data_IF_024546398965
#
_entry.id   IF_024546398965
#
_cell.length_a   1.000
_cell.length_b   1.000
_cell.length_c   1.000
_cell.angle_alpha   90.00
_cell.angle_beta   90.00
_cell.angle_gamma   90.00
#
_symmetry.space_group_name_H-M   'P 1'
#
loop_
_entity.id
_entity.type
_entity.pdbx_description
1 polymer ?
#
# COMPACT_ATOMS: atom_id res chain seq x y z
N UNK A 1 14.45 2.23 -15.51
CA UNK A 1 14.37 1.64 -16.81
C UNK A 1 15.55 0.57 -17.18
N UNK A 2 16.47 0.98 -17.75
CA UNK A 2 17.99 0.18 -17.73
C UNK A 2 18.02 -0.56 -16.51
N UNK A 3 18.06 -0.18 -15.42
CA UNK A 3 18.40 -1.76 -14.46
C UNK A 3 17.22 -2.84 -14.61
N UNK A 4 15.95 -2.34 -14.47
CA UNK A 4 14.63 -3.60 -14.80
C UNK A 4 15.41 -3.98 -16.01
N UNK A 5 15.36 -3.66 -17.38
CA UNK A 5 15.41 -4.19 -18.92
C UNK A 5 16.95 -5.34 -18.48
N UNK A 6 17.89 -5.19 -17.98
CA UNK A 6 19.18 -5.48 -17.46
C UNK A 6 18.94 -6.86 -16.94
N UNK A 7 18.15 -6.68 -15.71
CA UNK A 7 17.52 -7.61 -14.64
C UNK A 7 16.75 -8.52 -15.37
N UNK A 8 15.76 -8.40 -16.13
CA UNK A 8 14.77 -9.29 -16.64
C UNK A 8 15.81 -10.08 -17.78
N UNK A 9 16.51 -9.57 -18.66
CA UNK A 9 17.14 -10.31 -19.77
C UNK A 9 18.34 -11.41 -18.75
N UNK A 10 18.64 -11.05 -18.14
CA UNK A 10 19.27 -11.95 -16.88
C UNK A 10 18.68 -13.29 -16.51
N UNK A 11 17.51 -12.88 -15.77
CA UNK A 11 16.75 -13.64 -15.11
C UNK A 11 16.25 -14.78 -16.14
N UNK A 12 15.82 -14.17 -17.41
CA UNK A 12 14.89 -14.80 -18.81
C UNK A 12 15.65 -15.87 -19.38
N UNK A 13 16.71 -15.48 -19.93
CA UNK A 13 17.61 -16.62 -20.41
C UNK A 13 18.58 -17.95 -19.48
N UNK A 14 17.95 -17.78 -18.24
CA UNK A 14 17.92 -18.87 -17.25
C UNK A 14 16.92 -19.58 -17.07
N UNK A 15 15.96 -18.99 -17.08
CA UNK A 15 14.36 -19.88 -16.74
C UNK A 15 14.53 -20.40 -17.46
N UNK A 16 14.26 -22.29 -17.30
CA UNK A 16 13.89 -23.49 -18.06
C UNK A 16 12.82 -23.28 -18.77
N UNK A 17 12.60 -23.59 -20.01
CA UNK A 17 11.41 -23.36 -20.57
C UNK A 17 10.14 -24.19 -20.22
N UNK A 18 10.23 -25.12 -19.34
CA UNK A 18 8.62 -25.81 -19.09
C UNK A 18 8.14 -25.38 -17.66
N UNK A 19 9.15 -23.82 -16.80
CA UNK A 19 8.91 -23.45 -16.29
C UNK A 19 8.12 -21.93 -16.49
N UNK A 20 6.76 -22.20 -15.45
CA UNK A 20 6.10 -20.43 -15.32
C UNK A 20 6.90 -19.52 -14.44
N UNK A 21 6.99 -18.54 -15.35
CA UNK A 21 7.89 -17.07 -13.74
C UNK A 21 7.38 -16.54 -13.95
N UNK A 22 7.40 -15.57 -13.04
CA UNK A 22 6.86 -14.41 -12.44
C UNK A 22 8.25 -13.66 -11.83
N UNK A 23 8.75 -12.72 -12.61
CA UNK A 23 9.93 -11.87 -11.95
C UNK A 23 9.49 -10.25 -11.76
N UNK A 24 9.42 -9.89 -10.00
CA UNK A 24 8.97 -8.71 -10.26
C UNK A 24 9.96 -7.94 -9.28
N UNK A 25 9.90 -6.72 -9.46
CA UNK A 25 10.82 -5.41 -8.85
C UNK A 25 10.15 -4.10 -8.31
N UNK A 26 10.27 -3.76 -6.96
CA UNK A 26 9.80 -2.85 -6.38
C UNK A 26 10.98 -1.90 -6.49
N UNK A 27 11.04 -0.87 -7.03
CA UNK A 27 11.96 0.09 -7.02
C UNK A 27 12.07 1.80 -5.76
N UNK A 28 11.68 1.60 -4.90
CA UNK A 28 11.44 2.64 -4.03
C UNK A 28 12.46 4.00 -3.36
N UNK A 29 12.17 4.43 -3.48
CA UNK A 29 12.62 6.04 -2.79
C UNK A 29 11.66 6.49 -1.57
N UNK A 30 12.43 6.39 -0.23
CA UNK A 30 11.82 7.53 0.36
C UNK A 30 12.49 8.56 1.39
N UNK A 31 11.45 9.12 1.96
CA UNK A 31 12.25 10.86 2.10
C UNK A 31 11.97 10.81 3.59
N UNK A 32 12.15 11.49 4.74
CA UNK A 32 11.49 11.86 6.14
C UNK A 32 12.39 12.77 6.97
N UNK A 33 11.24 13.49 7.38
CA UNK A 33 11.71 14.83 8.01
C UNK A 33 11.40 14.61 9.52
N UNK A 34 11.72 14.46 10.53
CA UNK A 34 11.44 14.39 11.71
C UNK A 34 11.32 15.40 12.62
N UNK A 35 10.57 15.82 13.50
CA UNK A 35 10.95 17.06 14.54
C UNK A 35 9.85 16.19 15.76
N UNK A 36 10.44 17.22 16.87
CA UNK A 36 10.27 16.87 18.28
C UNK A 36 10.84 17.69 19.11
N UNK A 37 9.82 18.30 19.93
CA UNK A 37 10.00 19.60 20.72
C UNK A 37 9.76 21.02 19.98
N UNK A 38 9.04 21.11 18.97
CA UNK A 38 8.84 21.73 17.61
C UNK A 38 10.14 22.40 16.74
N UNK A 39 11.09 21.20 16.62
CA UNK A 39 12.38 21.55 16.22
C UNK A 39 12.78 20.14 15.43
N UNK A 40 13.21 20.44 14.04
CA UNK A 40 13.66 19.41 13.28
C UNK A 40 14.78 19.12 13.79
N UNK A 41 14.61 17.41 14.07
CA UNK A 41 15.81 16.56 14.61
C UNK A 41 16.49 15.71 13.21
N UNK A 42 15.76 15.40 12.80
CA UNK A 42 16.52 14.19 11.86
C UNK A 42 15.90 14.49 10.10
N UNK A 43 16.53 13.98 9.26
CA UNK A 43 16.70 13.76 7.76
C UNK A 43 16.97 12.54 7.44
N UNK A 44 15.99 11.50 6.83
CA UNK A 44 16.72 10.59 6.02
C UNK A 44 16.19 10.38 4.70
N UNK A 45 17.02 10.22 3.54
CA UNK A 45 16.37 9.54 2.36
C UNK A 45 16.89 8.34 2.27
N UNK A 46 16.00 7.38 1.40
CA UNK A 46 16.33 5.83 1.49
C UNK A 46 15.89 5.43 -0.26
N UNK A 47 17.01 4.42 -0.45
CA UNK A 47 16.54 3.73 -1.69
C UNK A 47 17.03 2.88 -1.64
N UNK A 48 15.98 1.91 -2.24
CA UNK A 48 15.80 0.63 -2.17
C UNK A 48 15.28 -0.44 -3.41
N UNK A 49 15.77 -1.38 -4.18
CA UNK A 49 15.08 -2.05 -5.02
C UNK A 49 15.11 -3.61 -4.60
N UNK A 50 13.80 -4.06 -4.40
CA UNK A 50 13.83 -5.75 -3.98
C UNK A 50 13.08 -6.19 -5.47
N UNK A 51 13.78 -7.33 -5.45
CA UNK A 51 13.49 -8.34 -6.25
C UNK A 51 12.63 -9.44 -5.91
N UNK A 52 11.79 -9.90 -6.67
CA UNK A 52 11.15 -11.05 -6.27
C UNK A 52 10.84 -12.08 -7.42
N UNK A 53 11.27 -13.33 -7.40
CA UNK A 53 11.15 -14.01 -8.54
C UNK A 53 10.12 -15.55 -8.16
N UNK A 54 9.03 -15.74 -8.74
CA UNK A 54 8.15 -16.71 -8.28
C UNK A 54 8.57 -17.61 -9.52
N UNK A 55 8.67 -19.19 -9.24
CA UNK A 55 8.73 -20.24 -10.00
C UNK A 55 7.53 -21.28 -10.34
N UNK A 56 7.06 -21.74 -11.03
CA UNK A 56 6.18 -23.12 -10.76
C UNK A 56 5.52 -24.05 -12.15
N UNK A 57 6.56 -25.14 -11.43
CA UNK A 57 6.58 -26.47 -12.38
C UNK A 57 6.14 -27.30 -12.05
N UNK A 58 5.65 -28.80 -12.30
CA UNK A 58 5.26 -30.08 -11.85
C UNK A 58 4.30 -29.69 -10.56
N UNK A 59 3.39 -28.41 -10.54
CA UNK A 59 2.44 -28.33 -9.69
C UNK A 59 2.98 -28.22 -7.89
N UNK A 60 4.51 -27.48 -8.47
CA UNK A 60 4.95 -26.93 -7.40
C UNK A 60 5.22 -25.12 -7.43
N UNK A 61 5.20 -24.25 -6.50
CA UNK A 61 5.81 -23.25 -6.31
C UNK A 61 6.58 -22.95 -5.34
N UNK A 62 7.76 -21.81 -5.97
CA UNK A 62 8.46 -21.25 -5.12
C UNK A 62 8.36 -19.27 -5.21
N UNK A 63 8.03 -18.96 -4.61
CA UNK A 63 8.85 -17.02 -4.09
C UNK A 63 10.12 -16.88 -3.84
N UNK A 64 10.80 -16.40 -4.57
CA UNK A 64 12.37 -15.97 -3.43
C UNK A 64 12.81 -14.82 -3.60
N UNK A 65 13.12 -14.31 -2.71
CA UNK A 65 13.53 -12.31 -2.84
C UNK A 65 14.95 -12.38 -2.53
N UNK A 66 15.07 -11.33 -3.08
CA UNK A 66 16.28 -10.51 -2.44
C UNK A 66 16.53 -8.80 -2.76
N UNK A 67 17.74 -8.12 -2.63
CA UNK A 67 17.38 -6.87 -2.77
C UNK A 67 18.61 -7.01 -4.12
N UNK A 68 18.49 -5.69 -4.87
CA UNK A 68 18.61 -5.73 -6.15
C UNK A 68 20.52 -5.49 -5.55
N UNK A 69 20.90 -4.52 -5.04
CA UNK A 69 22.30 -4.67 -4.47
C UNK A 69 22.99 -5.46 -3.84
N UNK A 70 22.42 -7.12 -3.07
CA UNK A 70 22.60 -7.94 -2.95
C UNK A 70 22.88 -8.76 -4.00
N UNK A 71 21.97 -8.77 -5.13
CA UNK A 71 21.88 -9.82 -6.39
C UNK A 71 23.07 -9.91 -6.89
N UNK A 72 24.00 -10.11 -6.62
CA UNK A 72 25.18 -10.21 -7.84
C UNK A 72 25.83 -11.36 -8.86
N UNK A 73 24.74 -12.44 -8.29
CA UNK A 73 24.84 -13.49 -9.91
C UNK A 73 23.18 -13.82 -10.07
N UNK A 74 22.28 -13.24 -11.12
CA UNK A 74 21.20 -13.69 -11.56
C UNK A 74 20.86 -14.62 -12.00
N UNK A 75 21.71 -15.71 -12.45
CA UNK A 75 22.21 -17.19 -12.82
C UNK A 75 22.25 -18.15 -11.19
N UNK A 76 22.96 -17.84 -10.59
CA UNK A 76 22.76 -18.19 -9.50
C UNK A 76 21.89 -18.53 -8.24
N UNK A 77 20.98 -17.37 -8.75
CA UNK A 77 19.68 -17.09 -7.70
C UNK A 77 18.71 -17.76 -8.81
N UNK A 78 18.63 -17.61 -9.61
CA UNK A 78 17.32 -18.64 -10.82
C UNK A 78 17.67 -19.57 -10.23
N UNK A 79 19.15 -20.68 -10.16
CA UNK A 79 19.38 -22.11 -9.39
C UNK A 79 19.10 -22.22 -8.33
N UNK A 80 19.38 -21.52 -7.33
CA UNK A 80 18.67 -21.77 -6.10
C UNK A 80 17.30 -21.77 -5.78
N UNK A 81 16.96 -21.03 -7.01
CA UNK A 81 15.14 -20.92 -7.13
C UNK A 81 14.54 -22.41 -7.58
N UNK A 82 15.25 -22.93 -8.71
CA UNK A 82 14.76 -24.21 -8.96
C UNK A 82 14.77 -25.19 -8.04
N UNK A 83 16.16 -25.22 -7.12
CA UNK A 83 16.41 -26.29 -6.42
C UNK A 83 15.82 -25.93 -5.08
N UNK A 84 14.94 -25.13 -4.79
CA UNK A 84 14.05 -24.67 -3.93
C UNK A 84 12.56 -25.48 -4.11
N UNK A 85 12.34 -24.66 -5.90
CA UNK A 85 11.43 -25.33 -6.43
C UNK A 85 11.02 -26.99 -6.41
N UNK A 86 12.37 -27.62 -6.68
CA UNK A 86 12.11 -29.17 -6.39
C UNK A 86 11.99 -29.76 -5.32
N UNK A 87 11.98 -28.84 -4.13
CA UNK A 87 11.89 -29.82 -2.63
C UNK A 87 10.42 -29.08 -1.92
N UNK A 88 10.01 -27.88 -3.19
CA UNK A 88 8.39 -27.35 -2.33
C UNK A 88 7.15 -28.62 -2.12
N UNK A 89 6.29 -28.05 -1.29
CA UNK A 89 4.95 -29.14 -1.64
C UNK A 89 4.32 -28.81 -2.85
N UNK A 90 3.33 -30.14 -3.46
CA UNK A 90 2.35 -29.46 -4.10
C UNK A 90 1.35 -28.53 -4.18
N UNK A 91 1.12 -27.32 -5.01
CA UNK A 91 0.27 -25.93 -4.42
C UNK A 91 -0.62 -26.52 -5.61
N UNK A 92 -1.80 -26.69 -5.23
CA UNK A 92 -3.35 -26.45 -5.58
C UNK A 92 -3.91 -25.90 -6.11
N UNK A 93 -3.40 -24.75 -5.32
CA UNK A 93 -4.07 -23.39 -5.29
C UNK A 93 -3.52 -22.59 -6.63
N UNK A 94 -2.25 -22.58 -7.16
CA UNK A 94 -1.59 -22.56 -8.27
C UNK A 94 -2.93 -21.77 -9.93
N UNK A 95 -3.31 -20.52 -9.66
CA UNK A 95 -3.92 -20.23 -10.46
C UNK A 95 -3.82 -20.05 -12.14
N UNK A 96 -2.07 -19.78 -12.79
CA UNK A 96 -1.71 -19.48 -13.73
C UNK A 96 -1.27 -18.09 -13.75
N UNK A 97 -0.30 -17.53 -14.59
CA UNK A 97 -0.07 -16.29 -14.90
C UNK A 97 -1.09 -15.31 -15.56
N UNK A 98 -0.99 -13.92 -15.30
CA UNK A 98 -2.13 -13.45 -15.96
C UNK A 98 -1.07 -13.30 -17.34
N UNK A 99 -1.92 -13.07 -18.73
CA UNK A 99 -1.26 -13.14 -20.15
C UNK A 99 -1.18 -11.32 -20.54
N UNK A 100 -0.58 -11.14 -22.12
CA UNK A 100 -0.27 -10.48 -22.29
C UNK A 100 -1.03 -9.47 -22.29
N UNK A 101 -2.36 -9.54 -22.24
CA UNK A 101 -3.95 -8.53 -22.50
C UNK A 101 -3.99 -7.95 -21.06
N UNK A 102 -3.85 -8.32 -20.16
CA UNK A 102 -3.77 -7.61 -18.78
C UNK A 102 -2.33 -6.72 -18.59
N UNK A 103 -1.60 -6.23 -19.43
CA UNK A 103 -0.37 -5.57 -19.48
C UNK A 103 -1.03 -4.46 -19.39
N UNK A 104 -0.13 -3.81 -18.38
CA UNK A 104 -0.02 -1.64 -18.28
C UNK A 104 1.17 -1.00 -17.78
N UNK A 105 1.33 -0.36 -19.29
CA UNK A 105 2.50 0.90 -18.84
C UNK A 105 2.18 1.89 -18.46
N UNK A 106 2.04 2.35 -17.09
CA UNK A 106 1.69 3.54 -16.27
C UNK A 106 2.89 4.30 -15.96
N UNK A 107 4.21 3.98 -15.91
CA UNK A 107 5.67 4.62 -15.54
C UNK A 107 5.30 5.91 -16.06
N UNK A 108 5.45 6.67 -15.04
CA UNK A 108 5.53 8.26 -14.69
C UNK A 108 6.75 9.15 -14.27
N UNK A 109 7.52 9.84 -14.76
CA UNK A 109 8.44 10.83 -13.80
C UNK A 109 8.08 11.39 -12.94
N UNK A 110 7.80 11.03 -11.47
CA UNK A 110 7.50 11.37 -10.20
C UNK A 110 8.51 12.67 -9.89
N UNK A 111 8.42 13.29 -9.04
CA UNK A 111 9.04 14.30 -8.48
C UNK A 111 9.24 14.32 -7.21
N UNK A 112 10.79 13.86 -6.55
CA UNK A 112 11.22 14.04 -5.80
C UNK A 112 11.24 15.29 -4.52
N UNK A 113 10.82 15.04 -3.30
CA UNK A 113 10.43 15.85 -2.27
C UNK A 113 12.53 16.61 -2.02
N UNK A 114 12.56 17.76 -1.93
CA UNK A 114 13.99 18.11 -0.95
C UNK A 114 13.77 18.23 0.56
N UNK A 115 15.05 18.00 0.84
CA UNK A 115 14.68 17.97 2.59
C UNK A 115 14.43 19.22 3.08
N UNK A 116 14.31 20.58 2.15
CA UNK A 116 13.86 22.18 2.31
C UNK A 116 12.62 21.60 2.17
N UNK A 117 11.93 21.19 1.11
CA UNK A 117 10.38 21.44 1.02
C UNK A 117 9.84 20.61 2.26
N UNK A 118 10.42 19.41 2.73
CA UNK A 118 10.03 18.78 3.75
C UNK A 118 10.03 19.64 5.33
N UNK A 119 10.82 20.31 5.33
CA UNK A 119 11.27 21.41 6.17
C UNK A 119 10.41 22.43 6.04
N UNK A 120 9.41 22.73 5.56
CA UNK A 120 8.95 24.04 5.19
C UNK A 120 7.44 23.57 5.48
N UNK A 121 7.21 21.93 5.44
CA UNK A 121 5.89 21.52 5.75
C UNK A 121 6.15 21.42 7.38
N UNK A 122 6.66 21.07 7.69
CA UNK A 122 7.34 20.80 9.14
C UNK A 122 7.09 22.48 9.60
N UNK A 123 7.49 23.36 9.38
CA UNK A 123 7.62 24.66 9.70
C UNK A 123 6.06 25.25 9.50
N UNK A 124 4.97 25.17 8.29
CA UNK A 124 4.10 25.25 8.36
C UNK A 124 3.36 24.48 9.69
N UNK A 125 3.57 23.31 9.70
CA UNK A 125 2.64 22.83 10.68
C UNK A 125 2.77 23.16 12.50
N UNK A 126 4.38 23.54 12.97
CA UNK A 126 4.36 23.66 13.50
C UNK A 126 3.81 25.54 14.37
N UNK A 127 3.43 26.31 13.18
CA UNK A 127 3.50 27.26 13.38
C UNK A 127 2.88 27.92 14.18
N UNK A 128 1.28 26.95 13.99
CA UNK A 128 0.12 27.50 15.24
C UNK A 128 0.29 27.31 16.68
N UNK A 129 1.14 26.50 17.07
CA UNK A 129 1.46 25.59 18.52
C UNK A 129 2.34 26.47 19.33
N UNK A 130 2.90 27.72 19.08
CA UNK A 130 3.54 28.47 19.96
C UNK A 130 3.95 28.16 21.84
N UNK A 131 2.87 27.81 22.43
CA UNK A 131 2.79 27.48 23.14
C UNK A 131 2.74 25.98 23.82
N UNK A 132 2.82 25.13 22.48
CA UNK A 132 2.95 23.64 23.14
C UNK A 132 4.36 23.30 22.48
N UNK A 133 4.55 22.01 22.57
CA UNK A 133 5.46 21.06 22.52
C UNK A 133 4.81 20.18 21.37
N UNK A 134 5.29 20.33 19.93
CA UNK A 134 4.75 19.48 18.69
C UNK A 134 6.38 18.31 18.57
N UNK A 135 5.54 17.21 18.09
CA UNK A 135 6.15 16.01 17.64
C UNK A 135 5.62 15.11 16.36
N UNK A 136 6.48 14.92 15.45
CA UNK A 136 6.30 14.04 14.18
C UNK A 136 7.33 13.70 13.23
N UNK A 137 6.24 13.64 11.92
CA UNK A 137 7.29 13.54 11.12
C UNK A 137 6.38 14.16 9.46
N UNK A 138 7.43 15.02 8.57
CA UNK A 138 6.86 15.04 6.95
C UNK A 138 7.88 14.04 6.71
N UNK A 139 6.46 13.51 5.61
CA UNK A 139 7.35 12.10 4.55
C UNK A 139 6.76 12.24 3.03
N UNK A 140 7.22 11.47 2.24
CA UNK A 140 7.14 11.47 0.77
C UNK A 140 7.61 9.90 0.01
N UNK A 141 7.06 9.65 -0.52
CA UNK A 141 7.38 8.41 -1.03
C UNK A 141 7.05 8.37 -2.42
N UNK A 142 8.21 7.75 -3.71
CA UNK A 142 8.28 7.42 -4.84
C UNK A 142 8.42 5.72 -5.08
N UNK A 143 7.67 5.25 -5.27
CA UNK A 143 7.49 3.47 -5.77
C UNK A 143 7.22 3.37 -7.11
N UNK A 144 8.31 2.91 -7.78
CA UNK A 144 7.80 1.89 -9.43
C UNK A 144 8.00 0.84 -9.27
N UNK A 145 6.92 0.21 -9.87
CA UNK A 145 6.27 -1.43 -9.71
C UNK A 145 6.83 -1.95 -10.94
N UNK A 146 7.30 -3.03 -11.18
CA UNK A 146 7.50 -3.77 -12.49
C UNK A 146 7.09 -5.40 -12.57
N UNK A 147 6.53 -5.74 -13.56
CA UNK A 147 5.97 -7.31 -13.52
C UNK A 147 6.32 -7.51 -15.06
N UNK A 148 7.25 -8.74 -15.00
CA UNK A 148 7.18 -9.76 -15.95
C UNK A 148 6.73 -10.96 -15.86
N UNK A 149 6.09 -11.97 -16.95
CA UNK A 149 6.12 -12.97 -16.53
C UNK A 149 6.26 -13.89 -18.08
N UNK A 150 6.49 -15.16 -17.83
CA UNK A 150 6.85 -16.63 -19.30
C UNK A 150 5.14 -16.03 -19.87
N UNK A 151 4.32 -15.83 -19.33
CA UNK A 151 3.03 -16.19 -20.34
C UNK A 151 2.87 -14.52 -20.91
N UNK A 152 3.59 -13.20 -21.32
CA UNK A 152 3.82 -12.36 -21.77
C UNK A 152 3.51 -10.95 -21.20
N UNK A 153 3.08 -11.08 -20.12
CA UNK A 153 2.51 -9.83 -19.26
C UNK A 153 4.33 -9.21 -19.06
N UNK A 154 4.03 -7.93 -19.56
CA UNK A 154 4.93 -6.89 -19.15
C UNK A 154 4.45 -5.60 -18.57
N UNK A 155 4.26 -5.39 -17.32
CA UNK A 155 3.52 -3.99 -17.03
C UNK A 155 4.48 -3.39 -15.84
N UNK A 156 4.08 -2.21 -15.61
CA UNK A 156 5.26 -1.08 -15.20
C UNK A 156 4.37 -0.40 -14.31
N UNK A 157 4.54 0.43 -13.56
CA UNK A 157 3.57 2.07 -12.95
C UNK A 157 4.09 2.23 -11.60
N UNK A 158 3.89 3.35 -11.67
CA UNK A 158 5.02 4.32 -10.81
C UNK A 158 3.64 4.98 -9.67
N UNK A 159 3.99 4.88 -8.37
CA UNK A 159 3.24 5.58 -7.20
C UNK A 159 3.86 6.90 -6.64
N UNK A 160 3.50 8.18 -6.11
CA UNK A 160 3.66 8.68 -4.94
C UNK A 160 2.95 8.97 -4.03
N UNK A 161 3.32 9.36 -2.78
CA UNK A 161 2.58 9.83 -1.97
C UNK A 161 3.28 10.44 -0.54
N UNK A 162 2.79 11.35 0.01
CA UNK A 162 2.95 12.42 0.69
C UNK A 162 2.49 12.42 2.42
N UNK A 163 3.06 12.23 3.41
CA UNK A 163 2.60 12.44 4.23
C UNK A 163 3.07 13.74 5.33
N UNK A 164 2.44 14.27 6.42
CA UNK A 164 2.57 15.27 7.54
C UNK A 164 1.43 14.03 8.76
N UNK A 165 2.59 13.74 9.69
CA UNK A 165 1.48 13.31 10.69
C UNK A 165 2.69 14.18 12.17
N UNK A 166 1.79 14.51 12.42
CA UNK A 166 2.29 15.22 13.66
C UNK A 166 0.83 15.54 15.50
N UNK A 167 1.69 15.92 16.55
CA UNK A 167 0.69 15.48 17.80
C UNK A 167 1.19 16.97 18.52
N UNK A 168 0.55 18.08 18.87
CA UNK A 168 0.66 19.30 19.97
C UNK A 168 0.33 18.56 21.51
N UNK A 169 1.12 18.88 22.54
CA UNK A 169 0.94 18.73 23.26
C UNK A 169 0.93 19.74 24.49
N UNK A 170 0.18 20.03 25.08
CA UNK A 170 -0.11 20.67 26.90
C UNK A 170 0.94 19.96 27.81
N UNK A 171 0.65 20.25 29.06
CA UNK A 171 0.60 19.52 30.61
C UNK A 171 -0.33 18.77 30.67
N UNK A 172 -1.49 18.24 30.28
CA UNK A 172 -2.44 17.49 30.49
C UNK A 172 -3.29 16.83 29.54
N UNK A 173 -2.93 17.31 28.27
CA UNK A 173 -3.69 16.96 27.07
C UNK A 173 -2.79 16.78 26.08
N UNK A 174 -3.54 16.57 24.67
CA UNK A 174 -2.94 15.83 23.54
C UNK A 174 -3.57 15.91 22.20
N UNK A 175 -3.44 16.88 21.40
CA UNK A 175 -4.18 16.66 20.18
C UNK A 175 -3.57 16.19 18.78
N UNK A 176 -3.45 15.29 17.90
CA UNK A 176 -2.91 14.92 16.98
C UNK A 176 -3.46 15.51 15.55
N UNK A 177 -3.52 15.27 14.45
CA UNK A 177 -3.69 15.34 12.85
C UNK A 177 -2.68 14.94 12.11
N UNK A 178 -3.13 14.41 10.86
CA UNK A 178 -2.76 13.41 9.80
C UNK A 178 -3.25 14.35 8.61
N UNK A 179 -2.08 14.69 7.74
CA UNK A 179 -2.58 15.02 6.09
C UNK A 179 -2.37 14.12 4.87
N UNK A 180 -2.36 13.71 4.26
CA UNK A 180 -1.56 13.05 2.94
C UNK A 180 -2.09 13.53 1.89
N UNK A 181 -1.26 13.31 0.76
CA UNK A 181 -1.27 13.37 -0.99
C UNK A 181 -0.77 12.92 -1.44
N UNK A 182 -0.68 13.13 -2.97
CA UNK A 182 0.40 12.13 -3.90
C UNK A 182 1.29 13.16 -3.69
N UNK A 183 1.15 14.67 -3.92
CA UNK A 183 2.64 15.09 -3.57
C UNK A 183 3.08 15.72 -2.01
N UNK A 184 3.81 16.82 -1.92
CA UNK A 184 4.13 17.42 -0.83
C UNK A 184 3.02 18.79 -1.42
N UNK A 185 2.73 19.46 -2.35
CA UNK A 185 1.90 20.29 -2.61
C UNK A 185 0.52 20.08 -2.31
N UNK A 186 0.17 19.16 -2.22
CA UNK A 186 -1.61 18.59 -1.81
C UNK A 186 -1.74 18.57 0.23
N UNK A 187 -0.22 18.76 0.71
CA UNK A 187 -0.04 18.74 1.71
C UNK A 187 -0.49 20.11 2.75
N UNK A 188 -2.03 20.39 3.33
CA UNK A 188 -2.09 21.38 4.35
C UNK A 188 -1.65 21.42 5.42
N UNK A 189 0.08 21.76 5.35
CA UNK A 189 0.37 21.17 6.69
C UNK A 189 0.17 22.32 7.62
N UNK A 190 -0.16 23.64 7.62
CA UNK A 190 -0.77 24.95 8.35
C UNK A 190 -1.98 23.95 9.41
N UNK A 191 -3.16 23.77 8.05
CA UNK A 191 -4.08 23.55 8.72
C UNK A 191 -4.34 22.11 9.55
N UNK A 192 -3.73 21.46 9.68
CA UNK A 192 -3.50 19.93 9.94
C UNK A 192 -2.73 20.50 11.95
N UNK A 193 -1.36 21.24 11.38
CA UNK A 193 -1.34 22.08 12.79
C UNK A 193 -2.08 22.63 13.50
N UNK A 194 -2.64 23.30 12.98
CA UNK A 194 -3.80 24.10 13.51
C UNK A 194 -4.97 23.03 14.11
N UNK A 195 -5.36 22.19 13.18
CA UNK A 195 -6.32 21.12 14.14
C UNK A 195 -5.84 20.12 15.22
N UNK A 196 -4.44 19.92 15.18
CA UNK A 196 -3.58 19.25 16.12
C UNK A 196 -3.62 20.26 17.32
N UNK A 197 -3.11 21.66 17.24
CA UNK A 197 -3.24 22.32 18.15
C UNK A 197 -4.58 23.03 18.92
N UNK A 198 -5.84 22.46 18.15
CA UNK A 198 -6.90 22.92 18.70
C UNK A 198 -7.50 21.59 19.31
N UNK A 199 -7.19 20.90 19.05
CA UNK A 199 -7.37 19.39 19.91
C UNK A 199 -6.88 19.66 21.01
N UNK A 200 -5.81 19.80 21.06
CA UNK A 200 -4.73 19.34 22.41
C UNK A 200 -5.17 19.91 23.64
N UNK A 201 -5.73 21.83 22.97
CA UNK A 201 -6.24 22.33 23.96
C UNK A 201 -7.63 21.92 23.94
N UNK A 202 -8.72 21.66 23.55
CA UNK A 202 -10.12 21.39 23.42
C UNK A 202 -9.94 20.62 24.11
N UNK A 203 -9.04 19.27 24.70
CA UNK A 203 -8.92 18.17 25.23
C UNK A 203 -8.08 18.39 26.53
N UNK A 204 -8.36 19.51 27.24
CA UNK A 204 -7.52 20.09 28.37
C UNK A 204 -8.41 19.78 29.26
N UNK A 205 -7.89 19.00 30.68
CA UNK A 205 -9.07 19.33 31.90
C UNK A 205 -9.91 17.62 31.35
N UNK A 206 -9.62 16.51 31.21
CA UNK A 206 -10.44 15.69 30.54
C UNK A 206 -11.75 15.08 31.66
N UNK A 207 -12.83 14.78 31.97
CA UNK A 207 -13.79 14.10 32.50
C UNK A 207 -13.99 13.15 32.53
N UNK A 208 -14.50 11.93 33.71
CA UNK A 208 -14.77 10.59 32.90
C UNK A 208 -16.30 10.61 32.67
N UNK A 209 -16.46 9.76 31.60
CA UNK A 209 -17.70 9.38 31.32
C UNK A 209 -18.10 8.12 31.33
N UNK A 210 -19.56 8.10 32.20
CA UNK A 210 -20.05 6.99 32.78
C UNK A 210 -20.44 6.19 31.60
N UNK A 211 -20.30 4.93 31.58
CA UNK A 211 -20.92 4.06 31.05
C UNK A 211 -22.09 3.88 30.06
N UNK A 212 -22.31 3.69 28.89
CA UNK A 212 -23.69 4.04 28.19
C UNK A 212 -23.68 4.03 26.58
N UNK A 213 -24.56 4.36 25.89
CA UNK A 213 -24.76 4.58 24.23
C UNK A 213 -24.38 6.06 24.45
N UNK A 214 -23.83 6.22 23.26
CA UNK A 214 -23.49 7.69 22.66
C UNK A 214 -23.35 7.70 21.71
N UNK A 215 -24.13 8.89 20.77
CA UNK A 215 -24.50 9.34 19.01
C UNK A 215 -22.42 9.57 19.18
N UNK A 216 -21.87 9.08 17.99
CA UNK A 216 -20.77 9.76 18.15
C UNK A 216 -20.30 10.17 16.97
N UNK A 217 -19.15 11.06 16.11
CA UNK A 217 -19.26 11.71 15.08
C UNK A 217 -17.75 11.32 14.93
N UNK A 218 -17.47 10.55 13.84
CA UNK A 218 -15.82 9.67 13.64
C UNK A 218 -15.32 10.97 12.68
N UNK A 219 -14.53 11.01 13.50
CA UNK A 219 -13.62 11.72 12.01
C UNK A 219 -12.86 10.58 11.07
N UNK A 220 -12.16 10.99 9.87
CA UNK A 220 -11.61 10.46 8.65
C UNK A 220 -10.51 9.87 9.25
N UNK A 221 -9.91 10.04 10.18
CA UNK A 221 -9.23 9.05 10.60
C UNK A 221 -9.59 7.59 11.28
N UNK A 222 -10.22 8.01 12.17
CA UNK A 222 -10.92 6.53 12.58
C UNK A 222 -11.46 5.79 11.34
N UNK A 223 -12.56 6.60 10.29
CA UNK A 223 -13.25 6.04 9.60
C UNK A 223 -12.17 5.47 8.36
N UNK A 224 -11.16 5.94 8.13
CA UNK A 224 -9.69 5.11 7.68
C UNK A 224 -9.30 3.75 8.00
N UNK A 225 -9.46 3.67 9.79
CA UNK A 225 -8.88 2.74 10.19
C UNK A 225 -9.69 1.79 9.86
N UNK A 226 -11.33 1.79 10.16
CA UNK A 226 -11.89 1.12 10.34
C UNK A 226 -12.16 0.57 8.78
N UNK A 227 -11.80 1.36 7.83
CA UNK A 227 -11.95 0.91 6.39
C UNK A 227 -10.95 -0.01 5.96
N UNK A 228 -9.65 0.07 6.92
CA UNK A 228 -8.77 -0.68 6.54
C UNK A 228 -8.58 -2.06 7.29
N UNK A 229 -9.17 -2.51 8.47
CA UNK A 229 -9.49 -3.71 9.47
C UNK A 229 -11.18 -4.26 8.85
N UNK A 230 -11.97 -3.56 7.61
CA UNK A 230 -12.87 -4.10 7.33
C UNK A 230 -12.43 -4.55 5.87
N UNK A 231 -11.35 -4.02 5.00
CA UNK A 231 -11.04 -4.83 3.83
C UNK A 231 -10.25 -5.53 4.26
N UNK A 232 -9.40 -5.82 5.08
CA UNK A 232 -8.66 -6.78 5.55
C UNK A 232 -9.11 -8.33 5.70
N UNK A 233 -10.09 -7.98 7.04
CA UNK A 233 -10.50 -9.00 7.91
C UNK A 233 -12.07 -9.20 7.44
N UNK A 234 -13.26 -8.41 6.71
CA UNK A 234 -14.17 -8.19 6.27
C UNK A 234 -14.15 -8.95 4.66
N UNK A 235 -13.65 -7.91 3.57
CA UNK A 235 -14.03 -8.45 2.13
C UNK A 235 -12.40 -8.71 1.74
N UNK A 236 -11.31 -9.06 2.08
CA UNK A 236 -10.84 -10.09 1.69
C UNK A 236 -11.09 -11.52 1.59
N UNK A 237 -10.88 -11.97 0.48
CA UNK A 237 -11.50 -13.19 -0.06
C UNK A 237 -11.09 -14.53 0.98
N UNK A 238 -9.49 -14.12 1.32
CA UNK A 238 -8.86 -15.37 1.87
C UNK A 238 -9.15 -15.24 3.32
N UNK A 239 -9.17 -13.86 3.96
CA UNK A 239 -10.55 -14.47 5.07
C UNK A 239 -11.84 -14.80 5.09
N UNK A 240 -12.41 -14.92 4.01
CA UNK A 240 -13.91 -15.55 4.10
C UNK A 240 -13.33 -17.15 3.80
N UNK A 241 -12.35 -17.43 3.19
CA UNK A 241 -11.68 -18.99 2.67
C UNK A 241 -11.84 -19.65 4.10
N UNK A 242 -11.25 -18.61 4.87
CA UNK A 242 -10.13 -19.22 6.59
C UNK A 242 -11.50 -19.19 7.36
N UNK A 243 -12.73 -18.80 6.92
CA UNK A 243 -13.75 -18.82 7.77
C UNK A 243 -13.98 -17.13 9.05
N UNK A 244 -12.64 -16.56 8.71
CA UNK A 244 -12.37 -15.16 9.94
C UNK A 244 -13.52 -14.34 9.48
N UNK A 245 -14.01 -14.06 7.28
CA UNK A 245 -14.80 -12.75 7.26
C UNK A 245 -16.49 -13.37 7.98
N UNK A 246 -17.07 -12.59 8.33
CA UNK A 246 -18.87 -12.73 8.59
C UNK A 246 -19.51 -11.85 7.68
N UNK A 247 -18.49 -10.96 6.36
CA UNK A 247 -19.03 -10.98 5.35
C UNK A 247 -20.12 -11.69 4.27
N UNK A 248 -21.15 -11.56 3.93
CA UNK A 248 -21.75 -12.69 2.67
C UNK A 248 -22.17 -11.73 1.64
N UNK A 249 -21.84 -12.03 0.70
CA UNK A 249 -22.30 -11.46 -0.62
C UNK A 249 -23.65 -11.31 -1.23
N UNK A 250 -24.37 -10.38 -1.53
CA UNK A 250 -25.88 -9.72 -1.74
C UNK A 250 -26.49 -10.03 -0.37
N UNK A 251 -25.84 -10.30 0.43
CA UNK A 251 -26.77 -9.80 2.19
C UNK A 251 -27.08 -8.09 2.30
N UNK A 252 -27.76 -7.94 2.97
CA UNK A 252 -27.70 -6.58 3.19
C UNK A 252 -27.46 -6.72 5.03
N UNK A 253 -26.11 -6.00 5.25
CA UNK A 253 -25.29 -6.43 6.45
C UNK A 253 -24.60 -4.31 7.15
N UNK A 254 -25.33 -3.35 6.04
CA UNK A 254 -24.73 -2.33 6.14
C UNK A 254 -26.11 -1.27 6.38
N UNK A 255 -26.37 -0.13 6.84
CA UNK A 255 -27.12 0.75 6.40
C UNK A 255 -27.28 1.43 4.80
N UNK A 256 -27.88 1.30 4.43
CA UNK A 256 -28.54 1.90 3.17
C UNK A 256 -27.43 3.13 3.14
N UNK A 257 -27.54 4.24 3.75
CA UNK A 257 -26.40 5.20 3.30
C UNK A 257 -25.43 4.38 2.88
N UNK A 258 -24.89 3.55 3.02
CA UNK A 258 -23.27 2.90 3.30
C UNK A 258 -23.04 2.58 1.84
N UNK A 259 -22.10 3.31 1.05
CA UNK A 259 -21.46 2.63 0.34
C UNK A 259 -20.08 2.83 -0.15
N UNK A 260 -18.91 1.53 -0.33
CA UNK A 260 -17.63 1.53 -0.37
C UNK A 260 -17.06 1.29 -1.50
N UNK A 261 -16.27 2.00 -2.22
CA UNK A 261 -15.54 1.69 -3.52
C UNK A 261 -14.29 1.38 -3.53
N UNK A 262 -13.39 0.72 -4.11
CA UNK A 262 -12.27 0.31 -4.60
C UNK A 262 -11.90 1.50 -5.88
N UNK A 263 -11.55 2.39 -5.84
CA UNK A 263 -11.46 3.10 -7.23
C UNK A 263 -10.09 3.64 -7.63
N UNK A 264 -9.07 2.27 -8.34
CA UNK A 264 -7.69 2.84 -8.26
C UNK A 264 -7.26 3.15 -9.78
N UNK A 265 -8.25 4.12 -10.39
CA UNK A 265 -8.55 4.58 -11.80
C UNK A 265 -8.74 5.97 -11.32
N UNK A 266 -9.22 6.13 -10.37
CA UNK A 266 -9.48 7.53 -9.97
C UNK A 266 -7.88 8.30 -9.96
N UNK A 267 -7.70 9.53 -10.12
CA UNK A 267 -6.34 10.30 -10.24
C UNK A 267 -6.32 10.95 -9.02
N UNK A 268 -7.14 10.97 -7.50
CA UNK A 268 -6.92 11.07 -6.34
C UNK A 268 -6.27 9.82 -5.28
N UNK A 269 -6.57 8.70 -5.92
CA UNK A 269 -6.31 7.44 -5.26
C UNK A 269 -4.30 7.42 -5.27
N UNK A 270 -4.28 7.00 -4.11
CA UNK A 270 -2.90 6.44 -3.80
C UNK A 270 -2.65 5.14 -4.18
N UNK A 271 -1.46 4.58 -4.42
CA UNK A 271 -1.21 3.26 -5.21
C UNK A 271 -1.19 3.48 -6.12
N UNK A 272 -0.36 1.76 -6.84
CA UNK A 272 -0.42 1.37 -8.43
C UNK A 272 -2.08 0.95 -8.87
N UNK A 273 -2.09 1.30 -10.23
CA UNK A 273 -3.09 0.90 -11.29
C UNK A 273 -2.77 -0.09 -11.39
N UNK A 274 -1.92 -1.32 -11.22
CA UNK A 274 -1.60 -2.20 -11.50
C UNK A 274 -1.49 -3.51 -9.44
N UNK A 275 -2.21 -4.71 -9.95
CA UNK A 275 -2.30 -5.60 -9.14
C UNK A 275 -0.67 -6.22 -8.66
N UNK A 276 -0.61 -6.98 -7.59
CA UNK A 276 0.82 -7.65 -7.21
C UNK A 276 0.92 -8.56 -8.50
N UNK A 277 0.32 -8.71 -9.16
CA UNK A 277 0.60 -10.04 -10.59
C UNK A 277 0.59 -9.24 -11.72
N UNK A 278 0.73 -7.68 -11.59
CA UNK A 278 1.21 -7.40 -12.65
C UNK A 278 -0.28 -6.86 -13.39
N UNK A 279 -1.54 -7.12 -13.15
CA UNK A 279 -2.45 -7.07 -14.08
C UNK A 279 -3.34 -5.50 -13.75
N UNK A 280 -3.64 -5.04 -14.81
CA UNK A 280 -4.74 -3.65 -14.22
C UNK A 280 -5.69 -3.68 -13.47
N UNK A 281 -5.60 -3.10 -12.85
CA UNK A 281 -7.13 -2.75 -11.76
C UNK A 281 -8.17 -2.28 -12.16
N UNK A 282 -9.14 -2.59 -11.69
CA UNK A 282 -10.67 -2.37 -12.42
C UNK A 282 -11.28 -1.25 -11.01
N UNK A 283 -12.13 -0.67 -11.06
CA UNK A 283 -12.87 0.23 -9.94
C UNK A 283 -13.85 -0.74 -9.87
N UNK A 284 -14.20 -1.38 -8.41
CA UNK A 284 -15.02 -1.84 -8.03
C UNK A 284 -15.82 -1.69 -7.08
N UNK A 285 -16.93 -2.21 -7.25
CA UNK A 285 -18.63 -1.77 -6.09
C UNK A 285 -18.13 -2.60 -4.48
N UNK A 286 -17.89 -2.49 -3.78
CA UNK A 286 -17.11 -3.26 -2.76
C UNK A 286 -18.99 -3.17 -1.80
N UNK A 287 -19.23 -2.45 -1.24
CA UNK A 287 -20.92 -1.92 -0.45
C UNK A 287 -21.74 -1.07 -1.54
N UNK A 288 -22.60 -1.34 -1.58
CA UNK A 288 -23.91 -0.66 -2.39
C UNK A 288 -25.16 -0.62 -1.43
N UNK A 289 -25.49 0.53 -1.18
CA UNK A 289 -26.62 0.52 -0.60
C UNK A 289 -26.91 0.06 0.64
N UNK A 290 -25.68 -0.49 1.31
CA UNK A 290 -25.46 -1.01 2.34
C UNK A 290 -25.20 -2.75 1.80
N UNK A 291 -25.43 -3.21 0.93
CA UNK A 291 -25.32 -4.68 0.40
C UNK A 291 -24.49 -5.00 -0.51
N UNK A 292 -23.43 -5.91 0.68
CA UNK A 292 -22.00 -6.15 0.00
C UNK A 292 -22.11 -6.86 -1.26
N UNK A 293 -21.09 -6.29 -2.27
CA UNK A 293 -20.91 -6.54 -3.87
C UNK A 293 -19.82 -7.81 -4.38
N UNK A 294 -18.56 -7.34 -3.46
CA UNK A 294 -17.60 -8.15 -3.95
C UNK A 294 -16.75 -8.20 -2.64
N UNK A 295 -15.87 -9.36 -2.91
CA UNK A 295 -14.50 -9.67 -2.12
C UNK A 295 -13.42 -9.10 -3.03
N UNK A 296 -12.44 -8.55 -2.39
CA UNK A 296 -10.71 -8.47 -3.01
C UNK A 296 -10.46 -10.09 -3.06
N UNK A 297 -10.64 -10.02 -4.56
CA UNK A 297 -10.06 -11.10 -4.62
C UNK A 297 -8.11 -11.29 -5.37
N UNK A 298 -7.39 -12.09 -5.02
CA UNK A 298 -5.77 -12.98 -6.07
C UNK A 298 -6.50 -13.67 -6.81
N UNK A 299 -6.01 -14.07 -7.98
CA UNK A 299 -6.15 -14.78 -8.83
C UNK A 299 -6.61 -16.60 -8.21
N UNK A 300 -5.53 -16.60 -7.19
CA UNK A 300 -6.27 -18.19 -6.12
C UNK A 300 -7.20 -17.65 -5.53
N UNK A 301 -7.50 -16.59 -4.50
CA UNK A 301 -8.52 -16.95 -4.64
C UNK A 301 -9.98 -16.56 -4.95
N UNK A 302 -9.95 -16.43 -6.21
CA UNK A 302 -11.24 -16.32 -7.14
C UNK A 302 -11.23 -17.33 -7.73
N UNK A 303 -9.96 -17.99 -8.40
CA UNK A 303 -10.11 -20.10 -8.55
C UNK A 303 -10.77 -20.45 -7.02
N UNK A 304 -10.32 -20.03 -6.03
CA UNK A 304 -10.55 -21.37 -4.82
C UNK A 304 -12.25 -21.65 -4.85
N UNK A 305 -12.85 -19.76 -4.79
CA UNK A 305 -14.57 -19.59 -4.55
C UNK A 305 -14.88 -19.30 -5.73
N UNK A 306 -14.42 -19.91 -7.57
CA UNK A 306 -14.99 -20.22 -8.54
C UNK A 306 -15.71 -18.48 -8.83
N UNK A 307 -14.90 -17.35 -8.49
CA UNK A 307 -15.11 -15.58 -8.69
C UNK A 307 -14.41 -15.37 -10.13
N UNK A 308 -14.60 -14.40 -10.64
CA UNK A 308 -13.78 -13.56 -11.42
C UNK A 308 -12.36 -12.43 -10.49
N UNK A 309 -11.12 -12.64 -10.75
CA UNK A 309 -10.36 -11.37 -10.00
C UNK A 309 -10.75 -10.73 -10.48
N UNK A 310 -10.89 -9.46 -9.16
CA UNK A 310 -11.46 -8.49 -8.93
C UNK A 310 -10.00 -7.55 -9.21
N UNK A 311 -8.41 -7.80 -9.54
CA UNK A 311 -7.87 -6.84 -9.99
C UNK A 311 -7.40 -7.33 -11.37
#
# INVERSE_FOLDING_TARGET
MKIWEDLLQDIEKNIPSDTECELKMMHSKSALTRFANSQIHQNVDEESADVFLTLHNDSKTVTMSTNLTALKNPKEFVSKAMDSLSKSPIDKGWAGLPDATQSYNGLTKLIESSPEERANKVREFVSDGKQMNAAGYCSSYINNYFVWNTNGLNSSDSSSSAFIDGIFRTESSAGSSHRGGITLSDIEAERAGSEAAKLAKDSENPEDIEPGNYEVILGHEAVSTILVFLGVYGFNAKSKIDGMSPINIDENQFDSQINIFDTPEDNESIGFKIDASGSKKKNLEVVKDGVSKSYFHTRRTAKELSAENTF
#
